data_IF_561524714461
#
_entry.id   IF_561524714461
#
_cell.length_a   1.000
_cell.length_b   1.000
_cell.length_c   1.000
_cell.angle_alpha   90.00
_cell.angle_beta   90.00
_cell.angle_gamma   90.00
#
_symmetry.space_group_name_H-M   'P 1'
#
loop_
_entity.id
_entity.type
_entity.pdbx_description
1 polymer ?
#
# COMPACT_ATOMS: atom_id res chain seq x y z
N UNK A 1 -15.19 10.60 2.40
CA UNK A 1 -14.95 10.61 0.44
C UNK A 1 -15.41 10.46 -0.41
N UNK A 2 -16.70 9.80 -0.21
CA UNK A 2 -18.00 10.38 -1.36
C UNK A 2 -18.09 11.80 -1.97
N UNK A 3 -18.55 12.32 -0.95
CA UNK A 3 -18.50 13.68 -1.14
C UNK A 3 -17.62 14.60 -1.10
N UNK A 4 -16.05 14.43 -1.06
CA UNK A 4 -15.35 15.50 -0.39
C UNK A 4 -14.23 15.43 -2.00
N UNK A 5 -14.51 14.94 -3.03
CA UNK A 5 -14.22 14.89 -4.46
C UNK A 5 -12.61 14.27 -4.14
N UNK A 6 -12.25 13.66 -3.50
CA UNK A 6 -10.89 13.07 -2.53
C UNK A 6 -10.72 11.57 -3.00
N UNK A 7 -12.10 11.18 -3.37
CA UNK A 7 -12.06 9.73 -3.81
C UNK A 7 -12.24 9.14 -5.04
N UNK A 8 -11.23 9.93 -5.71
CA UNK A 8 -11.02 9.66 -7.36
C UNK A 8 -9.53 9.73 -7.59
N UNK A 9 -8.60 9.70 -6.59
CA UNK A 9 -7.04 9.24 -6.10
C UNK A 9 -6.73 8.01 -6.02
N UNK A 10 -5.73 7.28 -5.79
CA UNK A 10 -5.03 6.68 -4.79
C UNK A 10 -5.31 6.90 -3.29
N UNK A 11 -5.42 5.96 -2.35
CA UNK A 11 -5.92 4.82 -2.99
C UNK A 11 -7.34 4.39 -3.20
N UNK A 12 -8.60 5.20 -3.32
CA UNK A 12 -9.80 5.00 -3.60
C UNK A 12 -9.81 4.62 -5.11
N UNK A 13 -9.55 4.85 -5.96
CA UNK A 13 -9.44 4.71 -7.29
C UNK A 13 -9.33 3.56 -7.83
N UNK A 14 -8.33 2.71 -7.49
CA UNK A 14 -8.18 1.26 -7.59
C UNK A 14 -9.46 0.56 -7.31
N UNK A 15 -9.63 0.86 -5.93
CA UNK A 15 -11.15 -0.16 -5.40
C UNK A 15 -12.60 0.40 -5.99
N UNK A 16 -12.57 2.07 -6.53
CA UNK A 16 -13.51 2.29 -6.95
C UNK A 16 -13.23 1.74 -8.58
N UNK A 17 -12.47 1.60 -9.25
CA UNK A 17 -11.93 1.22 -10.68
C UNK A 17 -12.42 -0.73 -10.92
N UNK A 18 -11.94 -1.43 -9.66
CA UNK A 18 -12.45 -2.71 -9.90
C UNK A 18 -14.17 -2.57 -9.44
N UNK A 19 -14.33 -2.22 -8.09
CA UNK A 19 -16.22 -1.97 -8.40
C UNK A 19 -17.07 -1.53 -9.66
N UNK A 20 -16.83 -0.39 -9.78
CA UNK A 20 -17.31 -0.38 -11.31
C UNK A 20 -16.69 -0.53 -12.66
N UNK A 21 -16.20 -1.54 -12.61
CA UNK A 21 -15.53 -1.72 -13.63
C UNK A 21 -15.09 -1.68 -15.29
N UNK A 22 -14.39 0.11 -14.67
CA UNK A 22 -14.10 0.84 -15.59
C UNK A 22 -12.92 1.70 -14.62
N UNK A 23 -12.20 2.17 -15.28
CA UNK A 23 -10.76 3.25 -14.88
C UNK A 23 -11.21 4.33 -14.47
N UNK A 24 -10.81 4.95 -13.25
CA UNK A 24 -11.19 6.28 -12.27
C UNK A 24 -10.13 7.15 -12.52
N UNK A 25 -10.20 7.80 -13.17
CA UNK A 25 -9.01 9.42 -13.13
C UNK A 25 -7.39 8.56 -13.56
N UNK A 26 -7.83 7.57 -14.94
CA UNK A 26 -6.44 6.75 -15.29
C UNK A 26 -5.85 5.91 -14.54
N UNK A 27 -6.62 5.45 -13.79
CA UNK A 27 -5.87 4.06 -12.31
C UNK A 27 -7.16 2.99 -12.75
N UNK A 28 -6.40 2.16 -13.66
CA UNK A 28 -7.17 0.78 -13.38
C UNK A 28 -7.32 0.15 -11.87
N UNK A 29 -8.23 -0.97 -12.50
CA UNK A 29 -7.84 -1.95 -11.32
C UNK A 29 -6.93 -2.42 -10.63
N UNK A 30 -5.97 -2.83 -11.23
CA UNK A 30 -4.75 -2.93 -11.09
C UNK A 30 -4.69 -4.61 -10.68
N UNK A 31 -5.45 -5.42 -11.44
CA UNK A 31 -5.84 -7.01 -10.90
C UNK A 31 -7.06 -7.17 -9.67
N UNK A 32 -7.53 -6.18 -9.30
CA UNK A 32 -8.36 -6.59 -8.16
C UNK A 32 -9.86 -6.35 -9.05
N UNK A 33 -10.89 -7.48 -8.62
CA UNK A 33 -12.25 -7.59 -9.13
C UNK A 33 -13.34 -7.20 -8.46
N UNK A 34 -14.47 -7.05 -9.15
CA UNK A 34 -15.92 -6.47 -8.19
C UNK A 34 -15.84 -7.38 -6.86
N UNK A 35 -15.57 -8.56 -6.95
CA UNK A 35 -16.10 -9.76 -5.48
C UNK A 35 -14.82 -9.07 -4.98
N UNK A 36 -13.71 -9.03 -5.13
CA UNK A 36 -12.73 -8.50 -4.24
C UNK A 36 -12.74 -7.93 -3.13
N UNK A 37 -13.51 -6.34 -3.57
CA UNK A 37 -13.95 -5.44 -3.34
C UNK A 37 -15.43 -5.37 -2.25
N UNK A 38 -16.23 -6.51 -2.72
CA UNK A 38 -17.47 -6.89 -1.96
C UNK A 38 -16.66 -7.62 -0.71
N UNK A 39 -15.84 -8.82 -0.82
CA UNK A 39 -15.41 -9.36 0.20
C UNK A 39 -14.75 -8.37 1.20
N UNK A 40 -14.06 -7.65 1.12
CA UNK A 40 -13.58 -6.60 1.73
C UNK A 40 -14.23 -5.65 2.80
N UNK A 41 -15.79 -4.89 1.94
CA UNK A 41 -16.51 -4.43 2.55
C UNK A 41 -17.19 -5.19 3.50
N UNK A 42 -17.67 -6.82 2.97
CA UNK A 42 -18.53 -7.65 3.60
C UNK A 42 -17.48 -7.93 5.45
N UNK A 43 -16.46 -8.23 5.33
CA UNK A 43 -15.35 -8.20 6.37
C UNK A 43 -16.44 -6.82 6.88
N UNK A 44 -15.85 -5.68 6.86
CA UNK A 44 -16.13 -4.78 7.49
C UNK A 44 -18.05 -4.51 7.93
N UNK A 45 -18.94 -5.38 7.73
CA UNK A 45 -20.24 -5.09 7.57
C UNK A 45 -20.20 -5.81 8.77
N UNK A 46 -19.93 -7.71 8.39
CA UNK A 46 -20.21 -8.56 9.07
C UNK A 46 -19.61 -8.55 10.42
N UNK A 47 -18.45 -7.85 10.96
CA UNK A 47 -17.75 -7.51 12.43
C UNK A 47 -18.51 -6.39 12.68
N UNK A 48 -19.26 -5.69 12.14
CA UNK A 48 -19.42 -4.10 12.71
C UNK A 48 -17.93 -3.11 12.75
N UNK A 49 -17.30 -3.49 12.08
CA UNK A 49 -16.30 -2.74 12.34
C UNK A 49 -15.96 -0.96 12.02
N UNK A 50 -16.85 -0.84 11.23
CA UNK A 50 -16.67 0.54 10.01
C UNK A 50 -16.16 1.75 11.23
N UNK A 51 -17.09 1.80 12.59
CA UNK A 51 -16.78 3.22 13.38
C UNK A 51 -15.49 2.13 13.89
N UNK A 52 -14.76 1.53 14.35
CA UNK A 52 -13.97 0.87 14.98
C UNK A 52 -12.69 1.19 14.39
N UNK A 53 -12.70 0.95 13.03
CA UNK A 53 -11.48 1.11 12.44
C UNK A 53 -11.07 2.52 12.44
N UNK A 54 -12.50 3.40 11.42
CA UNK A 54 -12.52 4.79 11.57
C UNK A 54 -11.66 5.54 13.06
N UNK A 55 -11.82 4.83 13.92
CA UNK A 55 -11.25 5.84 14.88
C UNK A 55 -9.72 5.38 15.13
N UNK A 56 -8.90 5.02 14.70
CA UNK A 56 -7.92 4.28 14.55
C UNK A 56 -7.04 6.11 13.96
N UNK A 57 -8.38 6.74 12.88
CA UNK A 57 -7.53 8.05 12.63
C UNK A 57 -7.87 8.67 13.04
N UNK A 58 -9.16 8.86 13.67
CA UNK A 58 -9.30 10.06 14.93
C UNK A 58 -7.89 9.92 15.79
N UNK A 59 -7.58 8.86 17.02
CA UNK A 59 -6.92 8.48 17.53
C UNK A 59 -5.52 9.26 17.32
N UNK A 60 -4.98 8.66 15.97
CA UNK A 60 -3.57 8.87 15.48
C UNK A 60 -3.18 10.02 15.34
N UNK A 61 -2.07 10.69 15.88
CA UNK A 61 -1.80 12.05 15.92
C UNK A 61 -0.01 11.58 14.83
N UNK A 62 0.13 10.87 14.36
CA UNK A 62 1.17 10.89 13.95
C UNK A 62 1.09 11.65 12.65
N UNK A 63 2.38 12.46 12.40
CA UNK A 63 2.20 13.06 11.25
C UNK A 63 3.51 12.28 9.94
N UNK A 64 2.48 11.85 9.19
CA UNK A 64 2.39 10.94 7.62
C UNK A 64 4.06 11.00 7.13
N UNK A 65 4.23 12.58 7.10
CA UNK A 65 5.79 13.26 6.58
C UNK A 65 6.96 13.36 7.85
N UNK A 66 6.50 12.49 8.46
CA UNK A 66 7.87 13.26 9.29
C UNK A 66 9.12 11.75 9.08
N UNK A 67 9.85 12.12 9.09
CA UNK A 67 11.11 11.03 8.67
C UNK A 67 11.12 10.29 10.14
N UNK A 68 11.02 9.01 9.86
CA UNK A 68 11.75 8.21 10.88
C UNK A 68 12.91 8.35 11.03
N UNK A 69 13.69 7.36 12.34
CA UNK A 69 14.68 7.25 12.26
C UNK A 69 14.54 5.92 13.13
N UNK A 70 14.68 4.93 12.19
CA UNK A 70 14.86 3.34 12.36
C UNK A 70 16.07 2.99 12.21
N UNK A 71 16.68 1.74 13.38
CA UNK A 71 18.08 1.46 12.83
C UNK A 71 18.07 0.03 13.29
N UNK A 72 16.58 -0.67 12.80
CA UNK A 72 16.43 -2.07 12.47
C UNK A 72 16.52 -2.78 10.79
N UNK A 73 17.21 -3.16 9.97
CA UNK A 73 17.05 -3.97 9.07
C UNK A 73 15.62 -3.47 8.47
N UNK A 74 15.80 -2.72 7.45
CA UNK A 74 14.55 -2.72 6.46
C UNK A 74 14.85 -2.92 5.27
N UNK A 75 13.48 -3.21 4.69
CA UNK A 75 13.53 -3.19 2.81
C UNK A 75 12.49 -2.51 2.49
N UNK A 76 12.67 -1.78 1.11
CA UNK A 76 11.67 -1.19 0.76
C UNK A 76 11.86 -0.69 -0.61
N UNK A 77 10.07 -1.72 -1.04
CA UNK A 77 9.92 -1.49 -2.55
C UNK A 77 8.65 -0.57 -2.74
N UNK A 78 9.40 0.46 -3.87
CA UNK A 78 8.27 1.51 -4.61
C UNK A 78 7.28 1.17 -5.65
N UNK A 79 5.72 1.02 -5.56
CA UNK A 79 5.13 0.90 -6.55
C UNK A 79 4.52 1.95 -7.08
N UNK A 80 4.40 2.20 -8.45
CA UNK A 80 4.41 3.10 -9.41
C UNK A 80 3.14 4.01 -9.07
N UNK A 81 2.29 3.72 -8.58
CA UNK A 81 0.76 3.60 -8.39
C UNK A 81 0.21 4.05 -6.47
N UNK A 82 1.35 4.11 -5.81
CA UNK A 82 1.33 4.44 -4.52
C UNK A 82 1.64 6.45 -4.07
N UNK A 83 0.71 6.61 -3.46
CA UNK A 83 0.38 7.91 -3.30
C UNK A 83 1.73 8.85 -2.87
N UNK A 84 2.28 7.94 -2.06
CA UNK A 84 3.46 8.76 -1.62
C UNK A 84 4.89 7.46 -2.23
N UNK A 85 5.80 7.84 -2.81
CA UNK A 85 6.89 7.28 -3.34
C UNK A 85 7.99 7.80 -2.94
N UNK A 86 8.87 7.41 -1.40
CA UNK A 86 9.61 7.85 -1.32
C UNK A 86 10.82 8.13 -1.99
N UNK A 87 11.56 8.61 -2.21
CA UNK A 87 12.88 8.77 -3.07
C UNK A 87 13.53 7.80 -2.48
N UNK A 88 14.74 7.06 -3.13
CA UNK A 88 15.98 6.43 -2.18
C UNK A 88 16.54 6.99 -1.32
N UNK A 89 16.85 7.86 -1.51
CA UNK A 89 17.69 9.24 -0.25
C UNK A 89 17.01 9.13 0.21
N UNK A 90 15.81 9.38 0.64
CA UNK A 90 14.92 9.49 1.67
C UNK A 90 14.69 8.59 2.62
N UNK A 91 14.29 7.10 1.92
CA UNK A 91 14.62 5.99 3.09
C UNK A 91 15.83 5.48 2.90
N UNK A 92 17.06 5.83 2.67
CA UNK A 92 18.29 5.82 3.32
C UNK A 92 18.50 6.94 4.53
N UNK A 93 18.12 8.06 4.51
CA UNK A 93 18.40 8.58 5.91
C UNK A 93 17.29 8.40 6.68
N UNK A 94 16.30 7.51 6.44
CA UNK A 94 15.01 7.25 7.84
C UNK A 94 15.38 5.70 8.10
N UNK A 95 16.12 4.72 7.64
CA UNK A 95 16.52 3.66 7.56
C UNK A 95 17.89 3.46 7.18
N UNK A 96 18.35 3.61 8.41
CA UNK A 96 19.87 3.53 8.42
C UNK A 96 20.72 2.10 8.27
N UNK A 97 19.63 1.17 8.62
CA UNK A 97 20.14 -0.75 7.91
C UNK A 97 18.97 -0.63 6.87
N UNK A 98 18.91 0.02 5.73
CA UNK A 98 18.28 -0.18 4.29
C UNK A 98 18.98 -1.52 3.77
N UNK A 99 18.65 -2.53 3.99
CA UNK A 99 19.11 -3.62 3.20
C UNK A 99 18.36 -4.14 1.82
N UNK A 100 17.91 -3.45 1.63
CA UNK A 100 17.00 -3.73 0.12
C UNK A 100 16.30 -2.70 -0.30
N UNK A 101 16.34 -1.81 -1.71
CA UNK A 101 15.48 -0.80 -2.11
C UNK A 101 15.50 -1.01 -3.58
N UNK A 102 13.87 -1.39 -4.10
CA UNK A 102 13.63 -1.02 -5.49
C UNK A 102 12.50 -0.62 -6.18
N UNK A 103 12.16 -0.19 -7.05
CA UNK A 103 11.32 0.40 -7.67
C UNK A 103 10.46 -0.33 -8.54
N UNK A 104 9.57 -0.93 -8.91
CA UNK A 104 8.93 -1.88 -9.74
C UNK A 104 8.21 -1.30 -10.47
N UNK A 105 7.83 -2.23 -11.48
CA UNK A 105 7.07 -1.60 -12.70
C UNK A 105 5.56 -1.43 -13.09
N UNK A 106 4.81 -1.84 -12.00
CA UNK A 106 3.11 -1.91 -11.92
C UNK A 106 3.22 -1.95 -10.79
N UNK A 107 1.86 -1.91 -10.32
CA UNK A 107 0.58 -1.84 -9.19
C UNK A 107 0.75 -0.42 -8.32
N UNK A 108 -0.09 -0.65 -7.38
CA UNK A 108 -0.07 0.61 -6.49
C UNK A 108 -0.18 0.38 -4.94
N UNK A 109 -1.22 1.32 -4.34
CA UNK A 109 -0.91 1.09 -2.91
C UNK A 109 -1.56 -0.27 -2.29
N UNK A 110 -2.42 -1.23 -2.68
CA UNK A 110 -2.85 -2.43 -2.59
C UNK A 110 -1.91 -3.26 -3.38
N UNK A 111 -0.44 -2.81 -3.03
CA UNK A 111 0.60 -4.25 -3.55
C UNK A 111 0.47 -5.22 -3.81
N UNK A 112 -0.03 -6.18 -2.70
CA UNK A 112 -0.36 -7.18 -2.26
C UNK A 112 -1.57 -8.11 -3.04
N UNK A 113 -2.23 -7.29 -2.95
CA UNK A 113 -3.85 -7.70 -3.70
C UNK A 113 -3.27 -7.25 -5.24
N UNK A 114 -3.16 -6.32 -6.03
CA UNK A 114 -2.68 -5.73 -7.12
C UNK A 114 -2.16 -6.69 -7.66
N UNK A 115 -0.71 -7.16 -7.15
CA UNK A 115 0.03 -7.78 -7.85
C UNK A 115 0.83 -8.49 -7.14
N UNK A 116 0.21 -10.00 -6.42
CA UNK A 116 0.69 -10.71 -5.25
C UNK A 116 1.54 -11.43 -5.80
N UNK A 117 2.28 -11.80 -7.05
CA UNK A 117 3.42 -12.75 -7.35
C UNK A 117 4.46 -12.00 -7.28
N UNK A 118 4.49 -10.43 -7.85
CA UNK A 118 5.41 -9.24 -7.58
C UNK A 118 5.79 -8.86 -6.11
N UNK A 119 4.47 -8.81 -5.34
CA UNK A 119 5.00 -8.42 -4.33
C UNK A 119 5.46 -9.45 -3.28
N UNK A 120 5.21 -11.10 -3.83
CA UNK A 120 5.42 -12.14 -3.15
C UNK A 120 7.21 -11.98 -3.45
N UNK A 121 7.64 -11.46 -4.62
CA UNK A 121 9.20 -11.38 -4.94
C UNK A 121 9.65 -10.66 -4.28
N UNK A 122 9.50 -9.47 -4.28
CA UNK A 122 10.01 -8.24 -3.53
C UNK A 122 10.41 -8.84 -2.10
N UNK A 123 8.95 -9.18 -1.27
CA UNK A 123 9.29 -9.66 0.31
C UNK A 123 10.74 -10.69 -0.02
N UNK A 124 10.70 -11.67 -0.84
CA UNK A 124 11.77 -13.10 -1.05
C UNK A 124 13.14 -11.77 -1.45
N UNK A 125 13.10 -11.15 -1.68
CA UNK A 125 14.52 -10.48 -2.73
C UNK A 125 14.89 -9.29 -1.19
N UNK A 126 13.82 -8.66 -0.91
CA UNK A 126 14.17 -7.86 0.50
C UNK A 126 15.05 -8.66 1.88
N UNK A 127 13.77 -10.00 1.97
CA UNK A 127 14.43 -10.53 2.98
C UNK A 127 15.67 -11.57 3.26
N UNK A 128 15.75 -11.89 1.55
CA UNK A 128 16.76 -12.53 1.77
C UNK A 128 18.23 -12.38 2.20
N UNK A 129 18.79 -11.08 2.45
CA UNK A 129 19.96 -11.23 3.22
C UNK A 129 19.87 -11.27 4.73
N UNK A 130 19.16 -11.06 5.26
CA UNK A 130 18.65 -11.56 6.54
C UNK A 130 18.51 -13.61 7.06
N UNK A 131 18.51 -14.23 5.78
CA UNK A 131 18.63 -15.76 6.06
C UNK A 131 20.08 -16.20 6.39
N UNK A 132 20.27 -16.92 7.16
CA UNK A 132 21.48 -17.50 7.81
C UNK A 132 21.98 -18.89 6.43
N UNK A 133 22.84 -18.76 5.68
CA UNK A 133 23.85 -19.70 5.03
C UNK A 133 23.06 -21.13 5.97
N UNK A 134 22.71 -21.96 5.43
CA UNK A 134 22.51 -23.25 6.00
C UNK A 134 23.67 -23.95 5.54
#
# INVERSE_FOLDING_TARGET
MLDHGDGYGQPAAAIMSAALGRTINGHPADGLTHDDVLDDITLYWLTNTAISAARFYWESKFNLYNAVNVSIPAAVSVFPGENYQAPRSWAERAYHKLIYFNEVEKGGHYAAWEQPKLFSEEVRAGLRPLRKPI
#
